data_IF_260803485760
#
_entry.id   IF_260803485760
#
_cell.length_a   1.000
_cell.length_b   1.000
_cell.length_c   1.000
_cell.angle_alpha   90.00
_cell.angle_beta   90.00
_cell.angle_gamma   90.00
#
_symmetry.space_group_name_H-M   'P 1'
#
loop_
_entity.id
_entity.type
_entity.pdbx_description
1 polymer ?
#
# COMPACT_ATOMS: atom_id res chain seq x y z
N UNK A 1 -44.64 21.16 3.93
CA UNK A 1 -45.46 20.34 2.42
C UNK A 1 -44.50 19.19 2.85
N UNK A 2 -45.35 17.58 2.79
CA UNK A 2 -45.06 16.38 2.98
C UNK A 2 -44.39 15.64 1.50
N UNK A 3 -43.21 15.53 1.25
CA UNK A 3 -42.86 15.08 -0.05
C UNK A 3 -43.32 13.57 -0.17
N UNK A 4 -44.04 13.96 -0.89
CA UNK A 4 -44.68 12.28 -1.57
C UNK A 4 -43.85 11.15 -1.55
N UNK A 5 -42.96 10.50 -1.20
CA UNK A 5 -42.38 9.29 -1.51
C UNK A 5 -43.22 8.57 -2.71
N UNK A 6 -42.52 7.82 -3.90
CA UNK A 6 -42.94 7.52 -4.56
C UNK A 6 -43.49 5.73 -4.28
N UNK A 7 -44.65 5.65 -5.41
CA UNK A 7 -44.39 4.17 -4.77
C UNK A 7 -43.60 3.10 -5.42
N UNK A 8 -42.90 3.78 -6.38
CA UNK A 8 -41.83 2.98 -6.69
C UNK A 8 -40.44 2.85 -5.98
N UNK A 9 -40.32 3.71 -4.57
CA UNK A 9 -39.44 3.61 -3.59
C UNK A 9 -39.83 2.80 -2.93
N UNK A 10 -40.99 2.69 -2.52
CA UNK A 10 -41.61 2.13 -1.17
C UNK A 10 -41.29 0.50 -1.89
N UNK A 11 -41.70 0.14 -3.03
CA UNK A 11 -41.68 -1.46 -3.64
C UNK A 11 -40.48 -2.14 -3.59
N UNK A 12 -39.18 -0.66 -4.44
CA UNK A 12 -37.56 -1.17 -4.00
C UNK A 12 -37.36 -1.10 -2.44
N UNK A 13 -37.68 -0.51 -1.39
CA UNK A 13 -37.07 -1.10 -0.02
C UNK A 13 -37.94 -2.42 0.22
N UNK A 14 -38.99 -2.75 -0.17
CA UNK A 14 -39.68 -4.14 0.08
C UNK A 14 -39.25 -5.11 -0.40
N UNK A 15 -38.40 -4.87 -1.40
CA UNK A 15 -37.99 -5.84 -2.46
C UNK A 15 -36.30 -5.91 -1.43
N UNK A 16 -36.00 -5.31 -1.05
CA UNK A 16 -34.40 -5.53 -0.55
C UNK A 16 -34.36 -6.03 0.56
N UNK A 17 -35.77 -5.37 1.58
CA UNK A 17 -35.94 -6.18 3.01
C UNK A 17 -36.11 -7.90 2.68
N UNK A 18 -36.89 -8.29 1.97
CA UNK A 18 -37.54 -9.02 2.11
C UNK A 18 -36.43 -10.68 1.47
N UNK A 19 -35.72 -10.11 0.69
CA UNK A 19 -34.07 -10.68 0.24
C UNK A 19 -33.43 -10.81 1.51
N UNK A 20 -33.14 -10.11 2.26
CA UNK A 20 -32.30 -10.38 3.45
C UNK A 20 -33.35 -11.18 4.38
N UNK A 21 -34.59 -11.06 4.63
CA UNK A 21 -35.24 -12.06 5.28
C UNK A 21 -34.93 -13.80 4.94
N UNK A 22 -35.41 -14.02 3.62
CA UNK A 22 -34.75 -15.40 2.61
C UNK A 22 -33.50 -15.60 3.12
N UNK A 23 -32.31 -14.79 2.86
CA UNK A 23 -30.98 -15.55 3.30
C UNK A 23 -30.65 -15.61 4.57
N UNK A 24 -31.80 -15.03 5.78
CA UNK A 24 -31.42 -15.65 7.13
C UNK A 24 -32.54 -16.70 7.94
N UNK A 25 -33.25 -16.68 6.70
CA UNK A 25 -34.29 -17.98 7.10
C UNK A 25 -34.12 -19.55 6.99
N UNK A 26 -33.06 -20.16 6.14
CA UNK A 26 -33.27 -21.73 5.82
C UNK A 26 -32.01 -21.87 6.56
N UNK A 27 -31.97 -21.74 7.74
CA UNK A 27 -31.35 -23.01 8.61
C UNK A 27 -32.39 -24.68 8.90
N UNK A 28 -31.77 -25.28 7.47
CA UNK A 28 -32.37 -26.48 7.19
C UNK A 28 -31.04 -27.55 8.12
N UNK A 29 -31.84 -28.15 9.22
CA UNK A 29 -31.13 -29.37 9.98
C UNK A 29 -30.54 -30.77 8.54
N UNK A 30 -29.68 -31.50 7.92
CA UNK A 30 -29.50 -32.04 7.11
C UNK A 30 -28.76 -32.74 7.77
N UNK A 31 -28.87 -34.01 8.63
CA UNK A 31 -28.07 -34.98 8.78
C UNK A 31 -27.62 -36.27 7.56
N UNK A 32 -26.59 -36.37 6.88
CA UNK A 32 -26.82 -37.36 5.87
C UNK A 32 -25.20 -37.77 6.35
N UNK A 33 -24.97 -39.47 6.29
CA UNK A 33 -24.04 -39.63 6.51
C UNK A 33 -23.06 -39.99 5.65
N UNK A 34 -22.34 -39.45 4.95
CA UNK A 34 -21.78 -40.16 3.36
C UNK A 34 -20.18 -39.68 4.15
N UNK A 35 -19.31 -40.84 4.05
CA UNK A 35 -17.81 -41.25 3.71
C UNK A 35 -16.61 -40.06 3.81
N UNK A 36 -15.82 -39.85 4.55
CA UNK A 36 -15.11 -39.06 4.44
C UNK A 36 -14.06 -39.15 3.84
N UNK A 37 -14.27 -38.66 2.19
CA UNK A 37 -13.40 -38.39 1.69
C UNK A 37 -12.40 -37.30 2.51
N UNK A 38 -11.25 -37.71 2.09
CA UNK A 38 -10.46 -36.50 2.36
C UNK A 38 -10.25 -35.78 0.97
N UNK A 39 -10.69 -34.15 1.13
CA UNK A 39 -10.64 -33.41 0.24
C UNK A 39 -9.35 -32.77 0.55
N UNK A 40 -8.22 -32.67 0.02
CA UNK A 40 -6.92 -31.73 0.19
C UNK A 40 -7.56 -30.42 0.99
N UNK A 41 -7.37 -30.32 2.00
CA UNK A 41 -7.46 -29.40 2.77
C UNK A 41 -6.82 -28.06 1.89
N UNK A 42 -7.95 -27.44 1.37
CA UNK A 42 -7.50 -25.96 0.73
C UNK A 42 -6.14 -25.26 1.36
N UNK A 43 -4.98 -25.27 1.05
CA UNK A 43 -3.72 -24.88 1.89
C UNK A 43 -4.19 -23.21 2.48
N UNK A 44 -4.09 -23.56 3.60
CA UNK A 44 -4.49 -22.81 4.46
C UNK A 44 -2.96 -21.04 4.12
N UNK A 45 -3.30 -20.63 3.77
CA UNK A 45 -2.56 -19.13 3.16
C UNK A 45 -1.70 -18.77 4.48
N UNK A 46 -0.78 -18.74 5.06
CA UNK A 46 0.16 -18.03 5.97
C UNK A 46 -0.11 -16.41 6.07
N UNK A 47 -0.90 -16.01 6.49
CA UNK A 47 -1.27 -14.18 5.99
C UNK A 47 0.24 -13.98 6.61
N UNK A 48 0.82 -13.94 8.12
CA UNK A 48 1.39 -13.42 8.88
C UNK A 48 2.71 -13.49 7.93
N UNK A 49 2.96 -14.42 7.28
CA UNK A 49 4.26 -14.56 6.72
C UNK A 49 4.34 -13.34 5.42
N UNK A 50 3.10 -13.71 4.42
CA UNK A 50 2.48 -12.57 3.56
C UNK A 50 2.48 -11.26 3.96
N UNK A 51 2.61 -10.81 5.17
CA UNK A 51 2.34 -9.06 5.83
C UNK A 51 3.76 -9.13 6.17
N UNK A 52 4.69 -10.23 6.95
CA UNK A 52 6.23 -9.51 6.98
C UNK A 52 6.88 -9.33 5.62
N UNK A 53 6.28 -10.24 4.08
CA UNK A 53 7.17 -9.75 3.13
C UNK A 53 6.38 -8.70 2.62
N UNK A 54 5.35 -8.13 2.90
CA UNK A 54 4.65 -7.15 2.23
C UNK A 54 5.40 -5.92 2.95
N UNK A 55 5.70 -5.51 3.88
CA UNK A 55 6.28 -4.78 5.25
C UNK A 55 7.92 -5.06 4.60
N UNK A 56 8.37 -6.08 4.40
CA UNK A 56 9.93 -5.88 4.10
C UNK A 56 9.98 -5.50 2.48
N UNK A 57 8.98 -5.23 1.44
CA UNK A 57 9.04 -4.93 0.14
C UNK A 57 8.91 -3.08 0.60
N UNK A 58 8.57 -2.65 1.32
CA UNK A 58 8.98 -1.24 1.85
C UNK A 58 10.25 -0.90 1.76
N UNK A 59 10.88 -1.83 2.70
CA UNK A 59 12.19 -1.55 3.60
C UNK A 59 13.30 -1.51 1.96
N UNK A 60 13.11 -2.64 1.01
CA UNK A 60 13.69 -2.69 -0.17
C UNK A 60 13.40 -1.58 -1.51
N UNK A 61 12.22 -1.01 -1.39
CA UNK A 61 12.17 0.26 -2.06
C UNK A 61 12.83 1.62 -1.38
N UNK A 62 13.52 1.59 -0.23
CA UNK A 62 13.78 2.83 0.63
C UNK A 62 14.67 3.57 -0.31
N UNK A 63 14.77 5.12 -0.94
CA UNK A 63 15.83 5.53 -1.49
C UNK A 63 16.64 6.79 -0.43
N UNK A 64 17.75 7.17 -0.78
CA UNK A 64 18.34 8.33 0.46
C UNK A 64 19.23 6.67 1.40
N UNK A 65 19.72 7.45 2.43
CA UNK A 65 21.06 7.31 3.85
C UNK A 65 19.82 6.22 4.24
N UNK A 66 20.24 4.37 4.10
CA UNK A 66 19.55 3.58 4.94
C UNK A 66 19.63 3.85 6.53
N UNK A 67 18.88 3.37 7.20
CA UNK A 67 18.46 2.96 8.57
C UNK A 67 19.76 2.23 9.00
N UNK A 68 20.93 2.02 9.79
CA UNK A 68 21.15 0.73 10.29
C UNK A 68 20.46 -0.16 10.74
N UNK A 69 19.18 0.05 11.30
CA UNK A 69 18.34 -0.98 11.49
C UNK A 69 17.61 -1.94 10.47
N UNK A 70 17.53 -1.37 9.17
CA UNK A 70 17.02 -1.97 8.18
C UNK A 70 17.52 -3.62 7.74
N UNK A 71 16.47 -3.97 7.67
CA UNK A 71 16.24 -5.68 7.17
C UNK A 71 17.27 -6.15 5.93
N UNK A 72 16.49 -5.44 4.99
CA UNK A 72 17.01 -5.50 3.65
C UNK A 72 18.86 -5.23 3.50
N UNK A 73 19.72 -6.59 3.33
CA UNK A 73 21.03 -6.63 3.35
C UNK A 73 21.72 -6.13 2.05
N UNK A 74 20.67 -6.44 0.93
CA UNK A 74 21.45 -5.71 -0.21
C UNK A 74 21.21 -4.57 -0.71
N UNK A 75 20.52 -3.73 -0.10
CA UNK A 75 20.43 -2.56 -0.92
C UNK A 75 21.31 -1.64 0.11
N UNK A 76 21.57 -0.58 -0.92
CA UNK A 76 22.80 0.45 0.14
C UNK A 76 22.24 1.48 -0.02
N UNK A 77 23.03 2.83 0.50
CA UNK A 77 22.41 4.63 -0.08
C UNK A 77 22.78 4.63 -0.71
N UNK A 78 22.00 5.47 -0.95
CA UNK A 78 21.19 5.85 -2.96
C UNK A 78 20.27 6.85 -3.11
N UNK A 79 21.02 7.43 -4.13
CA UNK A 79 19.75 9.14 -4.31
C UNK A 79 20.29 10.27 -3.40
N UNK A 80 21.68 10.16 -2.97
CA UNK A 80 22.19 11.10 -2.02
C UNK A 80 21.98 12.84 -2.53
N UNK A 81 22.04 12.73 -3.86
CA UNK A 81 22.13 14.39 -4.66
C UNK A 81 20.99 14.82 -4.47
N UNK A 82 19.60 13.99 -4.70
CA UNK A 82 18.22 14.09 -4.96
C UNK A 82 18.16 15.46 -4.32
N UNK A 83 17.63 16.46 -5.36
CA UNK A 83 17.10 18.02 -5.25
C UNK A 83 18.22 18.68 -5.46
N UNK A 84 19.24 18.48 -5.42
CA UNK A 84 20.17 19.32 -5.42
C UNK A 84 20.22 20.68 -6.42
N UNK A 85 20.16 19.81 -7.61
CA UNK A 85 19.73 20.79 -8.62
C UNK A 85 19.26 21.89 -8.75
N UNK A 86 18.26 22.10 -7.94
CA UNK A 86 17.31 22.98 -6.93
C UNK A 86 17.05 23.57 -6.00
N UNK A 87 18.69 23.52 -5.23
CA UNK A 87 18.99 23.80 -3.88
C UNK A 87 17.96 23.16 -2.56
N UNK A 88 17.36 22.15 -2.91
CA UNK A 88 16.71 21.32 -2.09
C UNK A 88 17.23 19.87 -1.34
N UNK A 89 16.69 19.65 -0.66
CA UNK A 89 16.80 18.24 0.11
C UNK A 89 15.77 17.50 -0.70
N UNK A 90 15.71 16.38 -1.45
CA UNK A 90 14.94 15.64 -1.24
C UNK A 90 15.09 13.95 -1.29
N UNK A 91 16.29 13.91 -0.77
CA UNK A 91 16.65 12.59 -0.03
C UNK A 91 15.68 12.12 0.36
N UNK A 92 15.58 10.56 0.47
CA UNK A 92 14.85 9.66 1.31
C UNK A 92 13.41 8.85 0.22
N UNK A 93 12.58 8.34 1.15
CA UNK A 93 11.25 8.41 0.30
C UNK A 93 11.51 6.90 -0.51
N UNK A 94 10.52 6.22 -1.14
CA UNK A 94 10.70 5.29 -2.34
C UNK A 94 10.69 5.44 -3.89
N UNK A 95 11.34 4.58 -4.15
CA UNK A 95 11.16 3.72 -5.68
C UNK A 95 9.88 3.30 -6.04
N UNK A 96 9.20 3.99 -7.02
CA UNK A 96 8.34 3.36 -7.48
C UNK A 96 7.60 2.67 -7.42
N UNK A 97 8.89 1.61 -8.82
CA UNK A 97 8.71 0.18 -9.05
C UNK A 97 9.74 -0.37 -9.14
N UNK A 98 10.20 -0.83 -10.31
CA UNK A 98 11.54 -1.55 -10.82
C UNK A 98 12.26 -0.75 -11.32
N UNK A 99 12.44 0.70 -11.17
CA UNK A 99 13.38 1.86 -11.84
C UNK A 99 13.51 2.74 -10.32
N UNK A 100 14.18 3.63 -10.92
CA UNK A 100 14.97 4.77 -9.43
C UNK A 100 14.18 5.99 -9.74
N UNK A 101 12.84 6.32 -9.81
CA UNK A 101 12.39 7.28 -10.27
C UNK A 101 11.03 7.21 -8.63
N UNK A 102 11.56 8.95 -7.98
CA UNK A 102 9.95 8.70 -7.01
C UNK A 102 9.22 9.52 -7.68
N UNK A 103 8.14 8.59 -7.91
CA UNK A 103 6.75 9.58 -8.41
C UNK A 103 5.85 9.73 -6.75
N UNK A 104 5.49 10.85 -6.66
CA UNK A 104 4.70 11.65 -5.52
C UNK A 104 3.72 11.16 -5.23
N UNK A 105 2.65 10.85 -6.42
CA UNK A 105 1.70 10.29 -6.40
C UNK A 105 1.00 9.08 -6.24
N UNK A 106 1.98 8.08 -6.78
CA UNK A 106 1.49 6.82 -6.55
C UNK A 106 2.47 6.58 -4.87
N UNK A 107 3.09 7.19 -5.00
CA UNK A 107 3.75 6.92 -3.58
C UNK A 107 2.80 7.53 -2.17
N UNK A 108 2.49 8.97 -2.36
CA UNK A 108 1.43 9.19 -1.47
C UNK A 108 -0.24 8.64 -1.64
N UNK A 109 -0.64 7.69 -2.38
CA UNK A 109 -1.27 7.02 -2.65
C UNK A 109 -1.31 5.55 -1.41
N UNK A 110 -0.17 5.23 -1.60
CA UNK A 110 0.42 4.25 -1.17
C UNK A 110 0.32 3.88 0.42
N UNK A 111 1.32 5.68 0.69
CA UNK A 111 1.50 5.62 1.93
C UNK A 111 -0.23 6.16 2.73
N UNK A 112 -1.04 6.28 1.80
CA UNK A 112 -2.51 6.67 2.34
C UNK A 112 -2.71 5.28 2.16
N UNK A 113 -2.96 4.79 2.17
CA UNK A 113 -3.19 2.94 1.98
C UNK A 113 -2.69 2.02 2.96
N UNK A 114 -1.46 2.05 3.20
CA UNK A 114 -0.68 1.55 4.46
C UNK A 114 -1.05 2.26 5.94
N UNK A 115 -1.25 3.32 5.82
CA UNK A 115 -1.28 4.19 7.10
C UNK A 115 -3.22 4.13 7.56
N UNK A 116 -4.01 3.75 6.59
CA UNK A 116 -5.21 3.02 6.61
C UNK A 116 -5.19 1.62 7.27
N UNK A 117 -4.76 0.86 6.59
CA UNK A 117 -4.42 0.13 7.40
C UNK A 117 -3.87 -0.52 8.29
N UNK A 118 -2.75 0.47 8.76
CA UNK A 118 -2.51 0.39 10.25
C UNK A 118 -3.13 0.66 11.33
N UNK A 119 -4.61 1.62 11.21
CA UNK A 119 -5.55 2.49 11.86
C UNK A 119 -6.92 1.27 12.09
N UNK A 120 -7.05 0.67 10.83
CA UNK A 120 -7.80 -0.47 10.64
C UNK A 120 -7.79 -2.05 11.54
N UNK A 121 -6.67 -2.45 11.29
CA UNK A 121 -5.85 -3.50 11.13
C UNK A 121 -4.42 -3.84 12.62
N UNK A 122 -3.88 -2.25 12.81
CA UNK A 122 -2.80 -2.38 13.33
C UNK A 122 -2.83 -3.56 14.30
N UNK A 123 -4.28 -3.55 15.32
CA UNK A 123 -3.93 -4.71 16.31
C UNK A 123 -3.92 -5.92 15.97
N UNK A 124 -4.48 -6.19 14.76
CA UNK A 124 -3.86 -8.01 13.85
C UNK A 124 -2.26 -8.04 13.41
N UNK A 125 -1.63 -6.46 13.20
CA UNK A 125 -0.10 -6.95 12.71
C UNK A 125 0.68 -7.50 13.97
N UNK A 126 0.72 -8.49 14.65
CA UNK A 126 1.44 -9.11 15.86
C UNK A 126 2.84 -8.90 15.26
N UNK A 127 3.74 -8.47 15.74
CA UNK A 127 5.12 -7.83 15.15
C UNK A 127 5.80 -7.27 13.98
N UNK A 128 4.58 -6.94 13.32
CA UNK A 128 5.02 -5.65 12.31
C UNK A 128 4.19 -4.67 12.35
N UNK A 129 4.11 -4.21 13.17
CA UNK A 129 3.00 -2.72 13.49
C UNK A 129 3.83 -2.09 13.39
N UNK A 130 5.06 -2.22 14.08
CA UNK A 130 6.40 -0.96 14.10
C UNK A 130 7.18 -1.27 13.00
N UNK A 131 7.29 -2.04 12.36
CA UNK A 131 8.00 -2.01 10.85
C UNK A 131 7.12 -0.77 9.66
N UNK A 132 5.88 -1.21 10.26
CA UNK A 132 4.69 -0.51 9.22
C UNK A 132 4.48 0.72 9.66
N UNK A 133 4.59 0.95 10.46
CA UNK A 133 4.63 2.73 11.20
C UNK A 133 6.44 2.97 10.63
N UNK A 134 7.61 2.33 10.57
CA UNK A 134 8.14 2.91 10.26
C UNK A 134 8.19 3.15 8.57
N UNK A 135 7.49 2.00 7.98
CA UNK A 135 7.34 2.53 6.28
C UNK A 135 6.54 3.37 6.14
N UNK A 136 5.66 3.78 6.96
CA UNK A 136 5.07 5.13 6.70
C UNK A 136 5.37 6.02 7.15
N UNK A 137 6.24 6.36 7.82
CA UNK A 137 7.35 7.35 8.62
C UNK A 137 8.44 7.62 7.39
N UNK A 138 8.52 6.70 7.17
CA UNK A 138 9.88 7.13 5.78
C UNK A 138 9.28 7.71 4.46
N UNK A 139 8.08 7.56 4.17
CA UNK A 139 7.05 8.08 3.34
C UNK A 139 6.59 9.56 3.52
N UNK A 140 6.28 9.73 4.70
CA UNK A 140 5.63 10.89 5.07
C UNK A 140 6.96 11.94 5.00
N UNK A 141 7.90 11.64 5.59
CA UNK A 141 9.48 12.40 6.20
C UNK A 141 9.60 12.98 4.84
N UNK A 142 10.08 11.89 3.92
CA UNK A 142 10.35 12.84 1.93
C UNK A 142 8.66 13.81 1.94
N UNK A 143 7.29 13.05 1.90
CA UNK A 143 6.87 13.78 1.16
C UNK A 143 6.39 15.62 1.89
N UNK A 144 6.88 15.60 3.15
CA UNK A 144 7.12 16.57 3.86
C UNK A 144 7.68 17.49 3.55
N UNK A 145 9.37 16.76 3.05
CA UNK A 145 10.38 17.77 2.31
C UNK A 145 9.79 18.22 1.00
N UNK A 146 9.00 17.28 0.58
CA UNK A 146 8.50 17.51 -1.07
C UNK A 146 7.69 18.90 -0.87
N UNK A 147 6.91 18.72 0.19
CA UNK A 147 5.91 20.24 0.32
C UNK A 147 6.57 20.94 1.10
N UNK A 148 7.81 21.40 1.86
CA UNK A 148 8.68 22.23 2.40
C UNK A 148 8.05 23.83 2.33
N UNK A 149 8.37 23.74 0.87
CA UNK A 149 8.46 25.14 0.42
C UNK A 149 6.92 25.90 -0.13
N UNK A 150 6.53 26.92 0.13
CA UNK A 150 5.28 27.30 -0.26
C UNK A 150 4.99 27.69 -1.67
N UNK A 151 4.10 27.10 -2.02
CA UNK A 151 3.07 27.13 -3.02
C UNK A 151 4.27 26.07 -4.13
N UNK A 152 4.88 25.10 -3.49
CA UNK A 152 5.07 24.41 -4.37
C UNK A 152 5.10 23.41 -4.23
N UNK A 153 5.24 22.15 -4.80
CA UNK A 153 5.11 20.65 -4.64
C UNK A 153 5.85 19.94 -5.48
N UNK A 154 7.27 19.41 -4.85
CA UNK A 154 8.13 17.96 -5.96
C UNK A 154 7.32 17.08 -5.94
N UNK A 155 6.53 16.89 -7.21
CA UNK A 155 5.53 15.22 -7.14
C UNK A 155 7.01 14.78 -7.94
N UNK A 156 7.91 14.64 -8.46
CA UNK A 156 8.87 13.46 -9.20
C UNK A 156 10.45 14.13 -8.95
N UNK A 157 11.01 12.89 -8.84
CA UNK A 157 12.50 13.19 -8.47
C UNK A 157 12.99 11.91 -9.66
N UNK A 158 14.18 12.49 -10.20
CA UNK A 158 14.78 11.05 -11.29
C UNK A 158 16.20 11.57 -10.78
N UNK A 159 16.63 10.50 -10.60
CA UNK A 159 18.38 10.40 -10.29
C UNK A 159 19.35 10.60 -11.57
N UNK A 160 19.97 11.76 -11.40
CA UNK A 160 20.40 12.02 -13.04
C UNK A 160 21.81 11.09 -12.57
N UNK A 161 21.71 10.02 -12.48
CA UNK A 161 22.84 9.29 -13.56
C UNK A 161 21.96 8.38 -14.43
N UNK A 162 20.84 9.09 -15.17
CA UNK A 162 19.87 8.41 -15.99
C UNK A 162 18.84 9.94 -16.15
N UNK A 163 19.27 10.10 -17.56
CA UNK A 163 18.27 10.54 -18.50
C UNK A 163 17.23 10.24 -19.17
N UNK A 164 16.27 9.95 -18.52
CA UNK A 164 15.36 9.23 -18.10
C UNK A 164 13.98 9.47 -18.66
N UNK A 165 14.29 10.57 -19.38
CA UNK A 165 13.13 11.38 -20.17
C UNK A 165 12.66 10.97 -21.54
N UNK A 166 13.91 11.08 -21.99
CA UNK A 166 14.11 10.40 -23.79
C UNK A 166 14.88 9.17 -23.62
N UNK A 167 15.52 8.57 -23.26
CA UNK A 167 15.99 7.09 -23.43
C UNK A 167 14.98 6.06 -23.02
N UNK A 168 14.18 5.48 -23.86
CA UNK A 168 13.29 4.28 -23.39
C UNK A 168 14.57 3.00 -22.77
N UNK A 169 14.74 2.28 -21.55
CA UNK A 169 14.75 1.41 -21.16
C UNK A 169 16.25 0.65 -21.33
N UNK A 170 17.61 0.98 -22.19
CA UNK A 170 18.66 0.10 -22.23
C UNK A 170 19.57 0.35 -20.93
N UNK A 171 19.23 1.32 -20.84
CA UNK A 171 20.88 2.23 -19.90
C UNK A 171 20.63 2.04 -18.41
N UNK A 172 19.56 1.44 -17.90
CA UNK A 172 19.40 2.33 -16.56
C UNK A 172 18.08 0.73 -15.63
N UNK A 173 19.40 -0.09 -16.60
CA UNK A 173 19.63 -1.13 -15.32
C UNK A 173 20.80 -1.49 -14.38
N UNK A 174 20.55 -0.57 -13.77
CA UNK A 174 21.28 -0.69 -12.44
C UNK A 174 21.21 -0.74 -11.03
N UNK A 175 21.43 -1.42 -10.11
CA UNK A 175 21.25 -1.25 -8.92
C UNK A 175 21.34 -0.37 -7.91
N UNK A 176 20.24 0.67 -7.47
CA UNK A 176 20.11 2.01 -6.67
C UNK A 176 21.38 1.47 -5.40
#
# INVERSE_FOLDING_TARGET
>A
MASSVSSFTLLVLFSCFATFLVCHGFAVHHNNPFHHRHHPRFASHNYRDALTKSILYFEGQRSGKLPSSQRITWRRDSGLTDGSAMHVDLVGGYYDAGDNVKFGFPMAFTTTMLSWSVLEFGGLMKGELQNAREAIRWATDYLLKATAHPDTIYVQVCSLESLCILQFYAHCWKIP
#
